data_IF_823578897058
#
_entry.id   IF_823578897058
#
_cell.length_a   1.000
_cell.length_b   1.000
_cell.length_c   1.000
_cell.angle_alpha   90.00
_cell.angle_beta   90.00
_cell.angle_gamma   90.00
#
_symmetry.space_group_name_H-M   'P 1'
#
loop_
_entity.id
_entity.type
_entity.pdbx_description
1 polymer ?
#
# COMPACT_ATOMS: atom_id res chain seq x y z
N UNK A 1 19.10 8.09 -3.83
CA UNK A 1 18.51 7.07 -2.84
C UNK A 1 18.10 6.02 -3.61
N UNK A 2 18.17 4.53 -2.81
CA UNK A 2 17.99 3.41 -3.22
C UNK A 2 16.06 3.22 -3.85
N UNK A 3 16.21 3.04 -5.41
CA UNK A 3 14.95 2.55 -5.90
C UNK A 3 15.17 1.78 -6.82
N UNK A 4 14.33 0.79 -6.96
CA UNK A 4 14.17 0.11 -8.03
C UNK A 4 13.08 0.04 -8.73
N UNK A 5 12.42 -0.37 -10.30
CA UNK A 5 11.00 -0.02 -10.90
C UNK A 5 11.27 -1.79 -11.83
N UNK A 6 10.21 -2.22 -11.97
CA UNK A 6 9.89 -3.07 -12.86
C UNK A 6 8.65 -2.51 -13.32
N UNK A 7 8.07 -3.26 -14.54
CA UNK A 7 7.21 -3.56 -15.15
C UNK A 7 6.15 -4.75 -15.08
N UNK A 8 4.74 -4.73 -14.69
CA UNK A 8 3.76 -5.65 -14.72
C UNK A 8 2.43 -5.51 -15.47
N UNK A 9 2.40 -6.58 -15.78
CA UNK A 9 0.63 -6.37 -16.84
C UNK A 9 -0.33 -6.06 -15.93
N UNK A 10 -1.34 -5.40 -16.03
CA UNK A 10 -2.63 -5.00 -15.35
C UNK A 10 -3.55 -5.58 -16.42
N UNK A 11 -4.62 -6.75 -15.19
CA UNK A 11 -6.07 -7.13 -16.07
C UNK A 11 -7.11 -6.55 -15.68
N UNK A 12 -8.51 -5.76 -16.10
CA UNK A 12 -8.93 -5.27 -15.62
C UNK A 12 -10.59 -6.36 -16.74
N UNK A 13 -11.69 -6.28 -15.39
CA UNK A 13 -12.78 -6.81 -16.07
C UNK A 13 -13.82 -5.94 -16.25
N UNK A 14 -14.58 -6.06 -16.81
CA UNK A 14 -16.09 -5.71 -17.42
C UNK A 14 -17.12 -6.13 -16.65
N UNK A 15 -17.55 -5.91 -15.74
CA UNK A 15 -18.88 -6.95 -15.00
C UNK A 15 -20.12 -6.53 -15.07
N UNK A 16 -20.98 -7.16 -15.79
CA UNK A 16 -22.16 -6.77 -15.88
C UNK A 16 -23.11 -6.65 -14.00
N UNK A 17 -23.53 -5.30 -14.03
CA UNK A 17 -24.27 -4.73 -12.93
C UNK A 17 -25.61 -5.02 -13.20
N UNK A 18 -26.31 -5.54 -12.02
CA UNK A 18 -27.93 -5.42 -11.38
C UNK A 18 -28.49 -3.95 -11.03
N UNK A 19 -27.98 -3.18 -11.67
CA UNK A 19 -28.89 -1.31 -11.60
C UNK A 19 -29.45 -0.98 -12.12
N UNK A 20 -30.02 0.06 -12.08
CA UNK A 20 -31.32 0.93 -13.35
C UNK A 20 -30.02 2.26 -13.81
N UNK A 21 -29.31 1.94 -13.47
CA UNK A 21 -28.58 3.39 -14.01
C UNK A 21 -27.40 2.97 -14.30
N UNK A 22 -26.77 2.13 -14.20
CA UNK A 22 -25.31 1.86 -14.70
C UNK A 22 -25.71 0.09 -14.69
N UNK A 23 -25.22 -0.44 -15.87
CA UNK A 23 -25.14 -1.77 -16.48
C UNK A 23 -23.93 -2.25 -16.17
N UNK A 24 -22.68 -1.65 -16.15
CA UNK A 24 -21.32 -2.59 -15.84
C UNK A 24 -20.61 -1.71 -14.97
N UNK A 25 -19.70 -2.58 -14.50
CA UNK A 25 -18.61 -2.32 -13.51
C UNK A 25 -17.32 -2.34 -14.28
N UNK A 26 -16.56 -1.62 -14.27
CA UNK A 26 -14.98 -1.64 -14.43
C UNK A 26 -14.13 -2.11 -13.47
N UNK A 27 -13.69 -3.29 -13.09
CA UNK A 27 -12.20 -2.91 -11.64
C UNK A 27 -10.80 -3.43 -12.68
N UNK A 28 -10.06 -3.34 -11.74
CA UNK A 28 -8.58 -3.71 -11.76
C UNK A 28 -9.00 -5.08 -11.10
N UNK A 29 -8.38 -6.46 -11.74
CA UNK A 29 -8.40 -8.00 -11.02
C UNK A 29 -7.59 -8.72 -11.02
N UNK A 30 -6.30 -8.08 -11.67
CA UNK A 30 -5.31 -9.16 -11.42
C UNK A 30 -3.95 -8.52 -12.31
N UNK A 31 -2.60 -9.07 -11.58
CA UNK A 31 -1.54 -8.63 -12.11
C UNK A 31 -0.84 -9.65 -13.10
N UNK A 32 -0.23 -9.19 -13.76
CA UNK A 32 0.10 -10.32 -14.70
C UNK A 32 2.28 -9.94 -14.63
N UNK A 33 2.82 -11.32 -14.84
CA UNK A 33 3.75 -11.16 -13.86
C UNK A 33 4.93 -10.42 -15.64
N UNK A 34 5.70 -9.65 -15.45
CA UNK A 34 6.23 -8.95 -16.58
C UNK A 34 5.07 -8.17 -17.57
N UNK A 35 5.34 -7.84 -19.26
CA UNK A 35 4.48 -7.18 -20.10
C UNK A 35 4.58 -8.46 -21.32
N UNK A 36 3.28 -8.75 -21.30
CA UNK A 36 2.83 -9.31 -22.30
C UNK A 36 2.88 -8.80 -23.66
N UNK A 37 2.90 -9.17 -25.12
CA UNK A 37 3.65 -8.52 -26.15
C UNK A 37 1.94 -7.66 -26.67
N UNK A 38 0.81 -8.38 -26.12
CA UNK A 38 -0.48 -8.12 -26.07
C UNK A 38 -0.69 -5.96 -26.32
N UNK A 39 -1.42 -5.42 -27.48
CA UNK A 39 -1.80 -4.27 -27.10
C UNK A 39 -2.50 -3.72 -25.87
N UNK A 40 -2.29 -2.43 -25.24
CA UNK A 40 -3.62 -2.39 -24.21
C UNK A 40 -5.18 -1.70 -24.85
N UNK A 41 -5.65 -2.88 -23.90
CA UNK A 41 -6.83 -2.46 -24.30
C UNK A 41 -7.55 -4.69 -25.16
N UNK A 42 -6.63 -5.19 -25.07
CA UNK A 42 -6.97 -6.07 -25.88
C UNK A 42 -7.64 -7.31 -24.81
N UNK A 43 -8.73 -7.78 -25.42
CA UNK A 43 -9.66 -8.78 -24.79
C UNK A 43 -8.90 -10.03 -24.41
N UNK A 44 -9.17 -10.40 -23.68
CA UNK A 44 -8.09 -11.80 -23.06
C UNK A 44 -9.31 -12.92 -22.93
N UNK A 45 -10.65 -12.54 -23.21
CA UNK A 45 -12.05 -13.59 -22.93
C UNK A 45 -12.80 -12.95 -22.25
N UNK A 46 -13.60 -14.02 -22.17
CA UNK A 46 -15.44 -13.66 -21.74
C UNK A 46 -15.84 -14.69 -21.29
N UNK A 47 -16.40 -15.04 -19.83
CA UNK A 47 -17.32 -15.94 -19.36
C UNK A 47 -18.15 -15.08 -18.60
N UNK A 48 -19.48 -16.26 -18.64
CA UNK A 48 -20.81 -15.84 -18.00
C UNK A 48 -20.77 -14.10 -18.03
N UNK A 49 -20.77 -13.43 -19.29
CA UNK A 49 -21.12 -11.94 -19.32
C UNK A 49 -19.81 -11.33 -18.91
N UNK A 50 -18.74 -11.55 -17.91
CA UNK A 50 -17.58 -11.06 -17.36
C UNK A 50 -16.91 -10.75 -18.42
N UNK A 51 -16.00 -9.77 -18.72
CA UNK A 51 -15.12 -9.70 -19.87
C UNK A 51 -13.75 -9.63 -18.96
N UNK A 52 -12.55 -9.54 -19.72
CA UNK A 52 -11.36 -9.36 -18.98
C UNK A 52 -10.65 -8.91 -19.89
N UNK A 53 -9.97 -7.72 -19.53
CA UNK A 53 -8.87 -7.10 -20.42
C UNK A 53 -7.92 -6.94 -20.70
N UNK A 54 -6.41 -6.88 -20.79
CA UNK A 54 -5.32 -6.23 -20.76
C UNK A 54 -5.21 -4.66 -20.59
N UNK A 55 -5.36 -4.42 -19.73
CA UNK A 55 -5.26 -3.20 -19.25
C UNK A 55 -3.58 -2.46 -20.13
N UNK A 56 -2.73 -3.23 -19.72
CA UNK A 56 -1.28 -2.58 -20.31
C UNK A 56 -0.36 -2.82 -19.36
N UNK A 57 1.05 -2.36 -19.74
CA UNK A 57 2.06 -2.47 -18.85
C UNK A 57 1.60 -0.87 -18.00
N UNK A 58 2.41 -1.55 -16.38
CA UNK A 58 2.36 -0.50 -15.55
C UNK A 58 3.77 -0.21 -14.55
N UNK A 59 4.22 0.27 -14.33
CA UNK A 59 5.58 0.05 -13.51
C UNK A 59 5.22 0.11 -11.90
N UNK A 60 5.47 -0.70 -10.85
CA UNK A 60 5.94 -0.59 -9.79
C UNK A 60 7.04 0.00 -9.48
N UNK A 61 7.20 0.71 -8.60
CA UNK A 61 8.19 1.87 -7.72
C UNK A 61 8.74 1.33 -6.63
N UNK A 62 9.92 0.79 -5.93
CA UNK A 62 10.11 0.23 -4.65
C UNK A 62 10.80 1.33 -4.21
N UNK A 63 10.91 1.86 -2.86
CA UNK A 63 11.64 2.74 -1.98
C UNK A 63 12.22 2.19 -0.86
N UNK A 64 13.49 2.12 -0.69
CA UNK A 64 13.71 1.77 0.37
C UNK A 64 13.38 2.45 2.03
N UNK A 65 12.80 3.09 1.42
CA UNK A 65 11.67 3.73 3.43
C UNK A 65 10.83 2.59 3.20
N UNK A 66 10.46 1.83 2.29
CA UNK A 66 8.85 1.68 2.41
C UNK A 66 9.55 -0.17 2.74
N UNK A 67 10.65 -0.83 3.02
CA UNK A 67 10.70 -1.95 2.93
C UNK A 67 10.75 -2.87 4.21
N UNK A 68 9.56 -1.45 5.40
CA UNK A 68 9.39 -2.70 6.24
C UNK A 68 7.89 -2.89 5.58
N UNK A 69 7.10 -2.26 4.90
CA UNK A 69 5.62 -2.28 4.48
C UNK A 69 5.82 -3.88 3.49
N UNK A 70 6.65 -3.40 2.68
CA UNK A 70 7.11 -4.59 1.60
C UNK A 70 6.98 -6.01 2.38
N UNK A 71 7.94 -5.78 3.67
CA UNK A 71 7.62 -6.90 4.42
C UNK A 71 7.46 -7.65 4.91
N UNK A 72 6.61 -7.04 5.87
CA UNK A 72 4.86 -7.23 6.31
C UNK A 72 3.89 -7.87 5.52
N UNK A 73 4.19 -7.13 4.07
CA UNK A 73 2.90 -7.53 3.27
C UNK A 73 3.50 -9.10 2.44
N UNK A 74 4.63 -9.51 2.12
CA UNK A 74 5.56 -10.29 2.10
C UNK A 74 5.59 -11.53 3.23
N UNK A 75 5.45 -11.53 4.34
CA UNK A 75 5.19 -12.47 5.35
C UNK A 75 3.92 -12.98 5.61
N UNK A 76 2.68 -11.83 5.28
CA UNK A 76 1.13 -12.37 5.15
C UNK A 76 0.91 -13.28 4.91
N UNK A 77 1.47 -14.04 4.02
CA UNK A 77 1.46 -15.48 3.60
C UNK A 77 0.47 -15.60 2.33
N UNK A 78 -0.43 -14.35 2.11
CA UNK A 78 -0.88 -13.93 0.74
C UNK A 78 -0.71 -12.46 0.30
N UNK A 79 0.96 -12.15 -0.24
CA UNK A 79 0.82 -11.09 -0.23
C UNK A 79 0.10 -10.48 -1.48
N UNK A 80 0.20 -9.24 -1.51
CA UNK A 80 -1.13 -8.50 -2.59
C UNK A 80 -0.11 -7.29 -3.03
N UNK A 81 -1.26 -6.71 -4.19
CA UNK A 81 -0.54 -5.44 -4.63
C UNK A 81 -2.00 -4.58 -5.09
N UNK A 82 -1.58 -3.20 -4.69
CA UNK A 82 -2.75 -2.46 -4.71
C UNK A 82 -3.00 -1.63 -5.88
N UNK A 83 -4.09 -1.75 -6.97
CA UNK A 83 -4.02 -0.92 -7.84
C UNK A 83 -5.14 -0.36 -7.59
N UNK A 84 -4.85 1.61 -8.05
CA UNK A 84 -5.47 2.22 -8.10
C UNK A 84 -5.74 3.19 -9.35
N UNK A 85 -7.34 3.24 -9.46
CA UNK A 85 -7.85 3.99 -11.20
C UNK A 85 -9.10 4.91 -10.82
N UNK A 86 -8.98 5.23 -11.79
CA UNK A 86 -10.33 6.50 -11.99
C UNK A 86 -11.39 5.90 -13.27
N UNK A 87 -12.66 5.64 -13.22
CA UNK A 87 -13.45 5.55 -14.19
C UNK A 87 -13.57 6.61 -14.89
N UNK A 88 -13.35 6.91 -16.38
CA UNK A 88 -12.99 7.55 -17.12
C UNK A 88 -14.35 8.86 -17.87
N UNK A 89 -15.17 7.67 -17.68
CA UNK A 89 -16.71 7.41 -18.67
C UNK A 89 -16.37 7.86 -20.09
N UNK A 90 -15.07 7.85 -20.49
CA UNK A 90 -15.15 7.14 -22.20
C UNK A 90 -13.95 5.98 -22.48
N UNK A 91 -13.49 5.93 -23.49
CA UNK A 91 -12.59 4.89 -24.12
C UNK A 91 -11.23 5.34 -23.51
N UNK A 92 -9.99 4.62 -23.34
CA UNK A 92 -10.46 3.49 -22.25
C UNK A 92 -11.20 3.94 -20.72
N UNK A 93 -11.73 2.69 -20.42
CA UNK A 93 -12.84 3.18 -19.30
C UNK A 93 -12.35 3.45 -18.51
N UNK A 94 -10.95 2.97 -17.92
CA UNK A 94 -10.08 3.04 -16.46
C UNK A 94 -8.89 3.57 -16.73
N UNK A 95 -8.52 4.77 -16.47
CA UNK A 95 -7.41 5.61 -16.08
C UNK A 95 -6.22 4.71 -14.95
N UNK A 96 -5.50 3.89 -14.79
CA UNK A 96 -4.53 3.44 -13.75
C UNK A 96 -4.09 4.25 -13.34
N UNK A 97 -3.96 4.79 -12.38
CA UNK A 97 -3.30 5.82 -11.36
C UNK A 97 -1.52 5.26 -10.77
N UNK A 98 -1.81 4.06 -10.22
CA UNK A 98 -0.97 3.47 -9.45
C UNK A 98 -1.18 1.59 -9.95
N UNK A 99 -0.01 0.93 -9.48
CA UNK A 99 0.55 -0.36 -8.81
C UNK A 99 1.28 -0.24 -8.03
N UNK A 100 1.04 -0.57 -6.81
CA UNK A 100 2.27 -0.68 -5.69
C UNK A 100 1.82 -1.63 -4.83
N UNK A 101 3.08 -2.17 -3.68
CA UNK A 101 3.40 -3.13 -3.53
C UNK A 101 3.87 -2.84 -1.76
N UNK A 102 3.46 -1.41 -1.70
CA UNK A 102 3.23 -0.82 -0.34
C UNK A 102 1.75 -0.90 0.32
N UNK A 103 1.47 -1.55 1.16
CA UNK A 103 0.06 -1.31 1.94
C UNK A 103 -0.59 0.34 2.12
N UNK A 104 0.50 0.66 2.82
CA UNK A 104 0.31 2.49 3.30
C UNK A 104 0.27 3.32 2.08
N UNK A 105 0.63 3.35 0.83
CA UNK A 105 0.69 3.89 -0.44
C UNK A 105 -1.04 3.58 -0.90
N UNK A 106 -0.90 2.11 -0.94
CA UNK A 106 -2.09 1.56 -1.69
C UNK A 106 -3.43 1.96 -0.53
N UNK A 107 -3.70 2.31 0.51
CA UNK A 107 -4.69 3.03 1.36
C UNK A 107 -4.61 4.77 1.31
N UNK A 108 -3.84 5.25 0.91
CA UNK A 108 -3.66 6.47 0.97
C UNK A 108 -4.60 6.61 -0.40
N UNK A 109 -4.52 5.90 -1.43
CA UNK A 109 -5.30 6.03 -2.74
C UNK A 109 -7.44 5.84 -1.86
N UNK A 110 -7.34 5.03 -0.69
CA UNK A 110 -8.81 5.08 -1.24
C UNK A 110 -9.43 6.05 -0.20
N UNK A 111 -8.64 7.00 0.28
CA UNK A 111 -9.22 8.23 1.00
C UNK A 111 -9.93 9.33 -0.04
N UNK A 112 -9.28 9.59 -1.31
CA UNK A 112 -10.30 10.19 -2.54
C UNK A 112 -11.46 9.08 -2.50
N UNK A 113 -12.46 10.09 -2.54
CA UNK A 113 -13.90 9.10 -2.93
C UNK A 113 -14.33 8.83 -4.14
N UNK A 114 -13.25 9.12 -5.37
CA UNK A 114 -13.88 8.68 -6.67
C UNK A 114 -12.70 7.72 -7.52
N UNK A 115 -11.57 7.39 -6.36
CA UNK A 115 -10.74 6.34 -6.75
C UNK A 115 -11.69 4.82 -6.61
N UNK A 116 -11.35 3.85 -7.68
CA UNK A 116 -11.39 2.35 -7.44
C UNK A 116 -10.26 2.24 -7.14
N UNK A 117 -9.90 1.24 -5.96
CA UNK A 117 -8.64 0.67 -5.21
C UNK A 117 -8.91 -0.67 -5.10
N UNK A 118 -8.29 -1.85 -5.80
CA UNK A 118 -8.70 -3.12 -5.50
C UNK A 118 -6.94 -3.61 -5.07
N UNK A 119 -7.39 -4.89 -4.68
CA UNK A 119 -6.27 -5.35 -3.98
C UNK A 119 -6.22 -6.67 -4.34
N UNK A 120 -5.26 -6.81 -5.21
CA UNK A 120 -5.04 -8.17 -6.21
C UNK A 120 -4.01 -9.13 -5.59
N UNK A 121 -3.69 -10.33 -5.58
CA UNK A 121 -3.04 -10.86 -5.30
C UNK A 121 -1.58 -10.79 -6.45
N UNK A 122 -0.53 -10.89 -5.51
CA UNK A 122 0.76 -10.50 -5.91
C UNK A 122 1.31 -12.07 -6.49
N UNK A 123 1.48 -11.97 -7.70
CA UNK A 123 2.75 -13.11 -8.57
C UNK A 123 3.44 -13.54 -7.46
N UNK A 124 3.55 -14.76 -7.50
CA UNK A 124 5.31 -15.45 -7.19
C UNK A 124 6.68 -14.41 -8.12
N UNK A 125 6.34 -13.85 -9.04
CA UNK A 125 7.58 -13.42 -9.70
C UNK A 125 7.49 -12.31 -9.43
N UNK A 126 6.65 -11.76 -9.14
CA UNK A 126 6.97 -10.01 -8.16
C UNK A 126 7.01 -10.35 -7.41
N UNK A 127 6.37 -10.91 -6.50
CA UNK A 127 7.48 -11.08 -4.80
C UNK A 127 8.67 -11.47 -4.87
N UNK A 128 8.95 -12.70 -5.83
CA UNK A 128 11.01 -12.53 -5.81
C UNK A 128 11.03 -11.65 -6.45
N UNK A 129 10.70 -10.61 -7.10
CA UNK A 129 11.38 -9.17 -6.99
C UNK A 129 11.67 -8.29 -5.57
N UNK A 130 10.81 -7.74 -5.17
CA UNK A 130 9.88 -7.63 -3.73
C UNK A 130 10.90 -7.88 -2.74
N UNK A 131 11.46 -9.45 -2.91
CA UNK A 131 11.74 -9.89 -1.95
C UNK A 131 13.49 -9.82 -1.70
N UNK A 132 13.50 -9.78 -2.98
CA UNK A 132 14.79 -9.24 -3.29
C UNK A 132 15.38 -7.83 -3.09
N UNK A 133 14.53 -7.25 -3.20
CA UNK A 133 14.45 -5.81 -3.10
C UNK A 133 15.18 -5.89 -1.26
N UNK A 134 14.00 -5.89 -0.95
CA UNK A 134 14.06 -5.60 0.73
C UNK A 134 14.97 -6.97 1.21
N UNK A 135 15.90 -8.27 0.85
CA UNK A 135 16.85 -8.40 1.63
C UNK A 135 17.96 -7.66 1.52
N UNK A 136 18.00 -6.96 -0.10
CA UNK A 136 19.42 -6.00 -0.63
C UNK A 136 19.17 -4.53 0.21
N UNK A 137 18.04 -4.49 0.68
CA UNK A 137 17.58 -2.86 1.35
C UNK A 137 17.53 -2.66 2.73
N UNK A 138 16.37 -3.77 3.16
CA UNK A 138 16.22 -3.16 4.06
C UNK A 138 17.17 -3.19 5.44
N UNK A 139 17.39 -2.60 6.18
CA UNK A 139 18.21 -2.34 7.68
C UNK A 139 17.28 -2.66 8.95
N UNK A 140 17.25 -3.67 9.31
CA UNK A 140 16.59 -4.03 10.59
C UNK A 140 16.86 -2.75 11.53
N UNK A 141 16.29 -1.87 11.64
CA UNK A 141 16.36 -0.07 12.64
C UNK A 141 15.87 -0.97 14.57
N UNK A 142 17.37 -1.30 14.88
CA UNK A 142 16.48 -1.89 17.12
C UNK A 142 16.18 -0.45 17.04
N UNK A 143 14.50 -0.69 17.39
CA UNK A 143 14.01 0.39 17.99
C UNK A 143 14.48 0.46 19.51
N UNK A 144 15.36 1.57 19.65
CA UNK A 144 15.72 2.12 20.59
C UNK A 144 14.38 2.55 21.63
N UNK A 145 13.75 1.95 22.44
CA UNK A 145 12.38 2.04 23.04
C UNK A 145 12.64 3.81 23.92
N UNK A 146 12.87 4.70 23.66
CA UNK A 146 13.05 5.72 24.79
C UNK A 146 12.41 5.67 25.75
N UNK A 147 12.76 5.37 26.94
CA UNK A 147 12.56 5.22 27.96
C UNK A 147 12.43 6.71 28.41
N UNK A 148 10.60 6.85 28.45
CA UNK A 148 10.19 8.55 29.11
C UNK A 148 10.57 8.52 30.23
N UNK A 149 11.75 9.38 30.53
CA UNK A 149 12.05 9.84 32.21
C UNK A 149 11.15 10.20 32.54
N UNK A 150 10.81 9.79 33.57
CA UNK A 150 8.88 10.06 34.52
C UNK A 150 9.57 11.54 35.37
N UNK A 151 9.28 12.32 34.66
CA UNK A 151 9.60 13.39 35.68
C UNK A 151 8.84 13.87 37.15
N UNK A 152 9.70 13.80 37.91
CA UNK A 152 9.27 13.49 39.43
C UNK A 152 8.32 14.59 39.89
N UNK A 153 7.25 14.02 40.07
CA UNK A 153 5.63 15.16 40.54
C UNK A 153 6.24 15.74 42.00
N UNK A 154 7.00 15.37 42.81
CA UNK A 154 7.32 16.01 43.93
C UNK A 154 8.36 16.74 43.84
N UNK A 155 8.69 17.64 42.63
CA UNK A 155 9.58 18.16 42.31
C UNK A 155 8.81 19.80 42.54
N UNK A 156 7.61 19.83 43.34
CA UNK A 156 6.85 21.07 43.58
C UNK A 156 6.21 21.41 45.10
N UNK A 157 6.74 20.77 45.66
CA UNK A 157 6.81 20.60 47.00
C UNK A 157 7.01 21.47 48.23
N UNK A 158 6.71 22.67 47.98
CA UNK A 158 6.46 23.96 48.94
C UNK A 158 7.40 23.86 49.75
N UNK A 159 8.88 24.51 50.28
CA UNK A 159 9.28 25.07 51.93
C UNK A 159 7.99 25.52 52.53
N UNK A 160 7.76 25.36 53.71
CA UNK A 160 6.84 26.43 54.55
C UNK A 160 8.46 26.60 56.02
N UNK A 161 8.57 27.89 55.94
CA UNK A 161 9.17 27.82 57.39
C UNK A 161 8.72 28.68 58.57
N UNK A 162 8.89 28.08 59.92
CA UNK A 162 9.16 28.57 60.95
C UNK A 162 9.38 28.50 62.46
N UNK A 163 10.14 29.05 62.78
CA UNK A 163 10.69 29.62 64.27
C UNK A 163 10.61 28.36 65.52
N UNK A 164 12.00 28.38 66.08
CA UNK A 164 12.27 28.91 67.71
C UNK A 164 11.95 27.96 68.70
N UNK A 165 12.81 28.27 69.44
CA UNK A 165 13.55 27.89 71.38
C UNK A 165 13.63 26.52 71.60
N UNK A 166 14.96 26.04 72.42
CA UNK A 166 15.60 26.98 73.38
C UNK A 166 16.15 26.68 74.30
N UNK A 167 17.23 26.50 75.05
CA UNK A 167 17.77 25.97 76.37
C UNK A 167 18.64 24.94 76.12
N UNK A 168 20.44 25.27 76.82
CA UNK A 168 20.74 25.19 77.80
C UNK A 168 21.13 24.26 78.48
N UNK A 169 22.63 23.33 78.81
CA UNK A 169 22.69 24.54 80.34
C UNK A 169 23.86 24.89 80.51
#
# INVERSE_FOLDING_TARGET
>A
MAHERFSVGVVVERRPLKSRWVDHAWLPVAVIAGVPEAAPWTLLGEEAGVQRFYAGAFDVDLYRAETAGYRDNLESGAPKLWIAAHATGVTPPLDILVVTADPNEGAAYTEAGDNIVEVVPMPDEVAGVVARFVADHHVERAFIKRRRDRADPDALALRPGRDKEGGEP
#
